data_IF_894267921904
#
_entry.id   IF_894267921904
#
_cell.length_a   1.000
_cell.length_b   1.000
_cell.length_c   1.000
_cell.angle_alpha   90.00
_cell.angle_beta   90.00
_cell.angle_gamma   90.00
#
_symmetry.space_group_name_H-M   'P 1'
#
loop_
_entity.id
_entity.type
_entity.pdbx_description
1 polymer ?
#
# COMPACT_ATOMS: atom_id res chain seq x y z
N UNK A 1 1.02 -14.86 5.79
CA UNK A 1 1.38 -14.28 6.73
C UNK A 1 0.68 -13.40 6.01
N UNK A 2 -0.56 -12.48 7.02
CA UNK A 2 -1.46 -11.55 7.01
C UNK A 2 -0.72 -10.51 7.14
N UNK A 3 -0.57 -9.48 6.52
CA UNK A 3 -0.43 -7.93 6.88
C UNK A 3 -0.69 -7.35 7.79
N UNK A 4 -0.29 -6.65 8.76
CA UNK A 4 -0.87 -5.93 9.83
C UNK A 4 -0.99 -4.49 9.71
N UNK A 5 -1.79 -4.00 9.87
CA UNK A 5 -2.50 -2.34 9.69
C UNK A 5 -1.70 -1.85 9.86
N UNK A 6 -0.51 -1.31 10.93
CA UNK A 6 0.25 -0.66 11.23
C UNK A 6 1.89 -1.22 11.05
N UNK A 7 1.66 -1.94 10.11
CA UNK A 7 3.01 -2.30 9.72
C UNK A 7 4.11 -1.47 8.86
N UNK A 8 5.14 -1.18 9.59
CA UNK A 8 5.85 0.11 9.17
C UNK A 8 7.23 -0.74 8.42
N UNK A 9 7.45 -1.52 7.97
CA UNK A 9 8.58 -2.06 7.18
C UNK A 9 8.67 -1.75 5.53
N UNK A 10 7.51 -0.82 5.40
CA UNK A 10 7.72 0.41 4.38
C UNK A 10 7.73 -0.22 2.59
N UNK A 11 7.80 -1.85 2.62
CA UNK A 11 7.04 -2.41 1.41
C UNK A 11 6.17 -1.86 0.60
N UNK A 12 5.44 -2.66 -0.94
CA UNK A 12 4.72 -2.06 -1.63
C UNK A 12 3.20 -1.97 -0.33
N UNK A 13 3.34 -3.21 -0.19
CA UNK A 13 1.64 -3.67 0.23
C UNK A 13 1.95 -3.13 2.22
N UNK A 14 2.71 -2.31 2.79
CA UNK A 14 2.55 -2.06 4.17
C UNK A 14 1.91 -1.17 4.64
N UNK A 15 1.01 -0.20 3.65
CA UNK A 15 0.31 0.87 3.84
C UNK A 15 -0.95 0.42 2.96
N UNK A 16 -1.53 -0.79 2.99
CA UNK A 16 -2.73 -1.30 2.53
C UNK A 16 -3.96 -0.90 3.13
N UNK A 17 -4.29 -0.38 4.48
CA UNK A 17 -5.13 0.53 5.17
C UNK A 17 -4.92 2.14 5.55
N UNK A 18 -3.89 2.19 4.47
CA UNK A 18 -3.38 4.40 4.33
C UNK A 18 -3.30 4.48 3.44
N UNK A 19 -3.85 4.50 2.64
CA UNK A 19 -3.76 4.48 0.87
C UNK A 19 -3.37 6.06 0.91
N UNK A 20 -3.59 7.11 1.26
CA UNK A 20 -2.85 8.31 1.66
C UNK A 20 -1.28 8.54 1.66
N UNK A 21 -0.36 7.49 2.29
CA UNK A 21 0.48 7.49 2.23
C UNK A 21 1.39 7.25 1.33
N UNK A 22 0.90 6.60 0.12
CA UNK A 22 1.73 6.86 -1.09
C UNK A 22 1.46 8.10 -2.38
N UNK A 23 1.22 8.73 -1.34
CA UNK A 23 1.21 10.31 -1.83
C UNK A 23 2.70 10.79 -1.22
N UNK A 24 3.50 10.57 -0.38
CA UNK A 24 4.35 10.99 0.14
C UNK A 24 5.74 10.31 -0.62
N UNK A 25 6.27 11.44 -1.64
CA UNK A 25 7.36 11.07 -2.09
C UNK A 25 8.19 10.35 -1.44
N UNK A 26 8.71 10.63 -0.22
CA UNK A 26 9.39 9.93 0.30
C UNK A 26 8.86 8.15 0.96
N UNK A 27 8.00 7.59 1.13
CA UNK A 27 7.41 6.78 0.81
C UNK A 27 7.43 5.72 -0.21
N UNK A 28 6.99 6.52 -1.35
CA UNK A 28 7.25 6.41 -2.89
C UNK A 28 8.64 5.75 -3.28
N UNK A 29 9.84 6.78 -2.83
CA UNK A 29 11.18 6.42 -2.80
C UNK A 29 11.61 5.28 -2.28
N UNK A 30 10.88 4.85 -1.25
CA UNK A 30 11.63 3.67 -0.21
C UNK A 30 11.09 1.82 -0.72
N UNK A 31 10.12 2.54 -1.78
CA UNK A 31 9.50 1.19 -2.30
C UNK A 31 10.03 0.51 -3.74
N UNK A 32 10.69 -0.10 -3.65
CA UNK A 32 11.68 -0.23 -5.14
C UNK A 32 10.77 -0.51 -6.33
N UNK A 33 9.45 -0.95 -6.38
CA UNK A 33 8.59 -0.71 -7.41
C UNK A 33 8.56 0.39 -8.50
N UNK A 34 7.91 1.37 -7.31
CA UNK A 34 8.07 3.04 -7.69
C UNK A 34 9.12 3.46 -8.67
N UNK A 35 10.03 2.77 -8.38
CA UNK A 35 12.16 3.38 -8.61
C UNK A 35 11.78 2.51 -10.11
N UNK A 36 11.02 2.04 -10.17
CA UNK A 36 11.31 0.85 -11.96
C UNK A 36 10.16 1.31 -12.85
N UNK A 37 9.46 2.67 -12.56
CA UNK A 37 8.00 3.60 -13.06
C UNK A 37 8.86 4.85 -13.35
N UNK A 38 8.46 5.16 -14.69
CA UNK A 38 8.78 6.72 -15.08
C UNK A 38 8.18 7.45 -13.73
N UNK A 39 8.70 8.80 -13.51
CA UNK A 39 8.64 9.45 -12.10
C UNK A 39 7.18 10.17 -12.61
N UNK A 40 7.54 11.20 -13.65
CA UNK A 40 6.38 11.71 -14.43
C UNK A 40 5.24 10.88 -14.50
N UNK A 41 5.14 9.72 -15.15
CA UNK A 41 3.53 8.69 -14.74
C UNK A 41 2.91 8.21 -13.88
N UNK A 42 4.32 8.08 -12.81
CA UNK A 42 3.43 7.64 -11.09
C UNK A 42 2.69 9.08 -10.41
N UNK A 43 3.46 10.34 -10.69
CA UNK A 43 2.99 11.49 -10.64
C UNK A 43 1.31 12.30 -11.10
N UNK A 44 1.41 12.03 -12.34
CA UNK A 44 0.17 12.33 -13.52
C UNK A 44 -0.66 10.94 -13.17
N UNK A 45 -0.80 9.60 -12.61
CA UNK A 45 -1.73 8.86 -12.28
C UNK A 45 -2.01 8.89 -10.69
N UNK A 46 -1.05 9.94 -9.95
CA UNK A 46 -1.54 10.05 -8.59
C UNK A 46 -3.23 10.85 -8.47
N UNK A 47 -3.45 11.88 -9.70
CA UNK A 47 -4.58 12.86 -9.57
C UNK A 47 -5.81 12.18 -8.99
N UNK A 48 -6.29 10.78 -10.21
CA UNK A 48 -7.62 10.15 -9.60
C UNK A 48 -7.49 9.72 -8.38
N UNK A 49 -6.76 8.50 -7.94
CA UNK A 49 -6.88 8.03 -6.33
C UNK A 49 -6.79 9.45 -5.86
N UNK A 50 -6.18 10.56 -5.89
CA UNK A 50 -6.49 11.46 -5.20
C UNK A 50 -7.58 12.18 -4.62
N UNK A 51 -8.18 12.32 -5.63
CA UNK A 51 -9.39 12.87 -5.68
C UNK A 51 -10.48 11.65 -5.04
N UNK A 52 -10.11 10.70 -5.40
CA UNK A 52 -11.19 9.50 -4.48
C UNK A 52 -11.29 9.47 -3.13
N UNK A 53 -9.74 10.14 -2.46
CA UNK A 53 -9.54 10.21 -1.26
C UNK A 53 -10.32 10.89 -0.68
N UNK A 54 -9.94 12.59 -1.43
CA UNK A 54 -10.09 13.61 -0.89
C UNK A 54 -11.71 13.88 -0.63
N UNK A 55 -12.51 13.34 -1.93
CA UNK A 55 -13.86 12.94 -2.12
C UNK A 55 -14.87 11.71 -0.96
N UNK A 56 -13.90 11.14 -0.32
CA UNK A 56 -14.67 10.18 0.56
C UNK A 56 -14.79 8.54 -0.57
N UNK A 57 -14.93 8.98 -1.93
CA UNK A 57 -15.48 7.68 -2.85
C UNK A 57 -14.40 6.27 -2.67
N UNK A 58 -13.02 7.12 -1.83
CA UNK A 58 -12.40 5.46 -1.69
C UNK A 58 -13.28 4.77 -0.77
N UNK A 59 -13.51 5.90 0.11
CA UNK A 59 -14.06 5.13 1.40
C UNK A 59 -15.16 4.56 1.49
N UNK A 60 -16.48 5.36 0.72
CA UNK A 60 -17.64 4.54 0.54
C UNK A 60 -17.35 2.96 -0.62
N UNK A 61 -16.10 3.05 -0.97
CA UNK A 61 -15.97 1.85 -1.79
C UNK A 61 -14.94 0.74 -0.90
N UNK A 62 -14.11 0.93 -0.14
CA UNK A 62 -13.07 0.17 0.15
C UNK A 62 -13.16 0.58 1.79
N UNK A 63 -14.19 0.80 2.49
CA UNK A 63 -13.93 1.66 4.00
C UNK A 63 -14.32 0.82 5.16
N UNK A 64 -14.74 -0.78 4.61
CA UNK A 64 -14.42 -1.75 5.15
C UNK A 64 -13.21 -2.11 5.59
N UNK A 65 -12.07 -1.70 4.77
CA UNK A 65 -10.48 -2.16 5.26
C UNK A 65 -9.83 -0.98 6.09
N UNK A 66 -10.96 -0.41 6.17
CA UNK A 66 -9.95 1.09 7.96
C UNK A 66 -10.48 -0.22 9.29
N UNK A 67 -11.41 -0.62 8.93
CA UNK A 67 -11.62 -1.66 10.11
C UNK A 67 -10.92 -2.90 10.42
N UNK A 68 -10.42 -3.32 9.29
CA UNK A 68 -9.55 -4.92 9.23
C UNK A 68 -7.92 -4.27 10.22
N UNK A 69 -7.90 -5.22 11.15
CA UNK A 69 -6.53 -5.21 11.44
C UNK A 69 -5.40 -6.03 10.63
N UNK A 70 -6.08 -6.74 10.13
CA UNK A 70 -4.53 -7.29 9.32
C UNK A 70 -5.37 -7.59 7.58
N UNK A 71 -4.53 -7.78 6.45
CA UNK A 71 -4.85 -8.34 5.06
C UNK A 71 -4.50 -9.13 4.57
N UNK A 72 -4.39 -10.45 3.74
CA UNK A 72 -3.83 -11.12 3.15
C UNK A 72 -3.18 -10.90 1.61
N UNK A 73 -2.05 -10.36 1.38
CA UNK A 73 -1.83 -9.58 0.56
C UNK A 73 -0.74 -11.09 -0.08
N UNK A 74 -0.71 -12.19 0.25
CA UNK A 74 0.05 -12.66 -0.64
C UNK A 74 1.67 -13.29 -0.13
N UNK A 75 1.88 -12.63 0.90
CA UNK A 75 3.22 -12.89 1.94
C UNK A 75 3.34 -14.31 2.36
N UNK A 76 4.25 -14.74 1.83
CA UNK A 76 4.33 -16.62 2.72
C UNK A 76 5.66 -16.69 3.77
N UNK A 77 5.88 -17.06 4.23
CA UNK A 77 6.84 -17.48 5.19
C UNK A 77 7.69 -19.33 4.84
N UNK A 78 8.54 -19.38 4.22
CA UNK A 78 8.87 -20.41 3.28
C UNK A 78 9.97 -21.16 4.74
N UNK A 79 9.98 -22.32 5.18
CA UNK A 79 10.93 -22.73 6.51
C UNK A 79 11.56 -23.98 5.98
N UNK A 80 13.06 -23.82 6.05
CA UNK A 80 13.56 -25.35 5.84
C UNK A 80 13.05 -25.98 7.26
N UNK A 81 12.67 -27.50 7.37
CA UNK A 81 12.86 -28.06 8.19
C UNK A 81 13.96 -29.38 7.97
N UNK A 82 14.52 -29.51 9.20
CA UNK A 82 15.88 -30.19 9.21
C UNK A 82 14.93 -31.75 9.07
N UNK A 83 15.98 -32.64 7.90
CA UNK A 83 15.88 -33.77 7.62
C UNK A 83 16.40 -34.79 8.66
#
# INVERSE_FOLDING_TARGET
>A
MPVPFDCTDGFLGAYWRRPEAYFDPHVRRSISTFNLLDAHLVVETLDLPRSELDSGAWDEKYGQLRNMTELDLGCRILRMTPG
#
